data_IF_434494917767
#
_entry.id   IF_434494917767
#
_cell.length_a   1.000
_cell.length_b   1.000
_cell.length_c   1.000
_cell.angle_alpha   90.00
_cell.angle_beta   90.00
_cell.angle_gamma   90.00
#
_symmetry.space_group_name_H-M   'P 1'
#
loop_
_entity.id
_entity.type
_entity.pdbx_description
1 polymer ?
#
# COMPACT_ATOMS: atom_id res chain seq x y z
N UNK A 1 7.36 -4.18 23.67
CA UNK A 1 6.50 -3.92 23.00
C UNK A 1 5.56 -5.16 24.36
N UNK A 2 5.47 -5.99 24.05
CA UNK A 2 4.51 -6.61 25.02
C UNK A 2 4.40 -5.82 26.68
N UNK A 3 5.05 -5.39 27.01
CA UNK A 3 5.66 -5.39 28.54
C UNK A 3 4.24 -3.56 28.24
N UNK A 4 4.11 -3.45 27.27
CA UNK A 4 3.02 -2.20 27.19
C UNK A 4 1.27 -2.23 27.27
N UNK A 5 1.34 -3.14 27.47
CA UNK A 5 0.28 -4.24 27.07
C UNK A 5 -0.46 -4.89 25.80
N UNK A 6 -1.25 -5.92 25.96
CA UNK A 6 -1.77 -5.77 24.75
C UNK A 6 -2.98 -5.25 23.83
N UNK A 7 -3.03 -4.11 24.45
CA UNK A 7 -3.81 -3.05 23.11
C UNK A 7 -2.67 -2.39 22.39
N UNK A 8 -1.49 -2.05 22.93
CA UNK A 8 -0.54 -1.77 22.11
C UNK A 8 0.17 -2.17 20.21
N UNK A 9 -0.01 -3.65 20.64
CA UNK A 9 0.33 -4.81 19.89
C UNK A 9 -1.48 -4.67 18.95
N UNK A 10 -2.33 -4.17 19.42
CA UNK A 10 -3.62 -4.79 18.58
C UNK A 10 -3.82 -3.29 17.57
N UNK A 11 -3.20 -2.38 17.92
CA UNK A 11 -3.28 -1.01 17.28
C UNK A 11 -1.71 -0.56 16.47
N UNK A 12 -0.73 -1.34 16.38
CA UNK A 12 -0.22 -1.28 15.72
C UNK A 12 -0.06 -2.29 14.07
N UNK A 13 0.36 -1.13 13.14
CA UNK A 13 -0.26 -2.33 11.51
C UNK A 13 1.28 -1.64 10.46
N UNK A 14 1.11 -2.25 9.52
CA UNK A 14 1.88 -2.22 8.37
C UNK A 14 1.53 -2.50 7.22
N UNK A 15 1.38 -1.79 6.38
CA UNK A 15 1.48 -2.62 4.87
C UNK A 15 1.99 -2.16 4.05
N UNK A 16 2.08 -2.69 2.68
CA UNK A 16 2.44 -2.54 1.67
C UNK A 16 2.71 -2.61 0.23
N UNK A 17 1.94 -1.41 -0.32
CA UNK A 17 1.75 -1.54 -1.30
C UNK A 17 2.62 -1.38 -2.45
N UNK A 18 2.08 -0.91 -4.30
CA UNK A 18 3.08 -1.08 -4.69
C UNK A 18 3.74 0.19 -4.87
N UNK A 19 3.44 1.12 -4.44
CA UNK A 19 4.06 2.63 -4.20
C UNK A 19 4.41 3.25 -2.97
N UNK A 20 4.01 2.42 -2.36
CA UNK A 20 4.48 3.01 -0.50
C UNK A 20 4.78 1.50 0.51
N UNK A 21 5.09 1.76 1.30
CA UNK A 21 5.29 0.95 3.07
C UNK A 21 4.78 1.99 4.14
N UNK A 22 3.41 1.36 4.63
CA UNK A 22 3.24 2.90 5.78
C UNK A 22 3.16 2.25 7.10
N UNK A 23 3.77 2.22 7.81
CA UNK A 23 3.77 2.45 9.30
C UNK A 23 2.63 2.88 9.89
N UNK A 24 1.54 2.49 11.15
CA UNK A 24 1.03 3.49 11.54
C UNK A 24 0.27 2.42 13.05
N UNK A 25 0.38 3.61 14.11
CA UNK A 25 0.05 3.41 15.26
C UNK A 25 -0.96 4.60 15.79
N UNK A 26 -2.06 3.65 16.33
CA UNK A 26 -3.31 4.31 16.74
C UNK A 26 -2.97 3.85 18.65
N UNK A 27 -2.73 5.05 19.20
CA UNK A 27 -2.83 5.28 20.80
C UNK A 27 -3.34 6.10 21.43
N UNK A 28 -3.46 6.32 22.88
CA UNK A 28 -4.02 7.56 23.50
C UNK A 28 -2.74 8.56 23.54
N UNK A 29 -3.34 9.91 23.38
CA UNK A 29 -2.39 10.64 23.08
C UNK A 29 -2.66 11.49 24.78
N UNK A 30 -3.47 11.09 25.65
CA UNK A 30 -3.17 11.24 27.21
C UNK A 30 -1.89 11.28 27.65
N UNK A 31 -1.45 9.92 27.73
CA UNK A 31 -0.62 9.17 28.17
C UNK A 31 0.82 9.96 27.92
N UNK A 32 1.91 10.62 28.19
CA UNK A 32 3.11 11.03 27.56
C UNK A 32 4.24 9.76 27.20
N UNK A 33 4.02 8.56 28.47
CA UNK A 33 4.78 7.62 28.31
C UNK A 33 4.92 6.65 26.79
N UNK A 34 3.36 6.91 26.68
CA UNK A 34 2.90 6.00 25.16
C UNK A 34 3.15 6.83 24.44
N UNK A 35 3.00 8.22 24.53
CA UNK A 35 3.41 9.09 23.38
C UNK A 35 4.94 8.88 22.91
N UNK A 36 5.81 8.94 24.07
CA UNK A 36 7.16 9.09 23.90
C UNK A 36 7.45 7.78 23.28
N UNK A 37 7.60 6.29 23.76
CA UNK A 37 7.49 5.34 22.74
C UNK A 37 7.11 5.08 21.61
N UNK A 38 5.56 5.55 20.76
CA UNK A 38 5.42 5.59 19.64
C UNK A 38 6.30 6.52 18.51
N UNK A 39 7.01 7.46 18.95
CA UNK A 39 7.99 8.41 18.85
C UNK A 39 9.50 7.42 18.51
N UNK A 40 9.71 6.78 19.87
CA UNK A 40 11.02 5.68 19.19
C UNK A 40 10.70 4.77 18.39
N UNK A 41 9.34 4.22 18.50
CA UNK A 41 9.36 3.10 17.85
C UNK A 41 9.39 3.28 16.06
N UNK A 42 8.53 4.76 15.91
CA UNK A 42 8.61 5.41 14.53
C UNK A 42 9.74 5.66 13.85
N UNK A 43 10.73 5.90 14.84
CA UNK A 43 11.99 6.64 14.87
C UNK A 43 13.06 5.05 14.63
N UNK A 44 12.68 4.00 15.26
CA UNK A 44 13.39 2.78 15.05
C UNK A 44 13.36 2.33 13.77
N UNK A 45 11.95 2.42 13.37
CA UNK A 45 11.42 1.55 12.06
C UNK A 45 12.49 2.58 10.97
N UNK A 46 12.32 3.77 10.95
CA UNK A 46 12.93 4.88 9.92
C UNK A 46 14.19 4.97 9.90
N UNK A 47 15.20 4.36 10.98
CA UNK A 47 16.32 4.45 11.13
C UNK A 47 17.14 3.38 11.74
N UNK A 48 17.04 2.77 12.62
CA UNK A 48 17.25 1.34 13.58
C UNK A 48 17.00 -0.01 13.22
N UNK A 49 16.39 -0.35 12.24
CA UNK A 49 16.40 -2.37 12.07
C UNK A 49 17.93 -2.91 11.67
N UNK A 50 17.36 -3.77 12.64
CA UNK A 50 18.98 -4.40 12.74
C UNK A 50 18.54 -5.90 11.89
N UNK A 51 18.88 -6.21 10.54
CA UNK A 51 18.73 -7.33 9.85
C UNK A 51 19.48 -8.15 10.48
N UNK A 52 19.64 -9.05 11.62
CA UNK A 52 19.69 -10.11 12.25
C UNK A 52 19.54 -11.58 11.49
N UNK A 53 20.48 -11.74 11.06
CA UNK A 53 20.36 -13.19 10.50
C UNK A 53 19.11 -13.83 10.67
N UNK A 54 18.99 -14.33 12.08
CA UNK A 54 18.41 -15.44 12.66
C UNK A 54 16.96 -14.93 12.62
N UNK A 55 16.35 -13.44 12.62
CA UNK A 55 15.36 -13.18 12.80
C UNK A 55 14.93 -13.35 11.45
N UNK A 56 15.54 -12.87 10.42
CA UNK A 56 15.06 -12.98 8.82
C UNK A 56 14.81 -14.29 8.42
N UNK A 57 15.97 -15.51 9.14
CA UNK A 57 15.49 -16.40 8.72
C UNK A 57 13.74 -17.14 9.37
N UNK A 58 13.70 -16.41 10.20
CA UNK A 58 12.06 -16.68 10.68
C UNK A 58 11.29 -15.91 10.29
N UNK A 59 11.41 -14.89 9.77
CA UNK A 59 10.42 -14.30 8.97
C UNK A 59 10.04 -14.81 7.79
N UNK A 60 11.09 -15.19 7.06
CA UNK A 60 10.99 -15.77 5.58
C UNK A 60 9.55 -17.01 5.61
N UNK A 61 9.51 -17.74 6.77
CA UNK A 61 8.79 -18.96 7.67
C UNK A 61 7.44 -18.06 7.62
N UNK A 62 7.14 -16.92 8.07
CA UNK A 62 5.96 -16.05 8.21
C UNK A 62 5.30 -15.58 6.89
N UNK A 63 6.30 -15.27 5.85
CA UNK A 63 5.82 -14.40 4.63
C UNK A 63 5.29 -15.49 3.95
N UNK A 64 5.89 -16.56 3.83
CA UNK A 64 5.88 -17.69 2.95
C UNK A 64 4.20 -18.52 3.70
N UNK A 65 4.11 -18.37 4.66
CA UNK A 65 2.57 -18.82 5.46
C UNK A 65 1.60 -17.78 5.11
N UNK A 66 1.88 -16.33 5.17
CA UNK A 66 0.82 -15.38 4.77
C UNK A 66 0.68 -15.57 3.20
N UNK A 67 1.77 -16.26 2.13
CA UNK A 67 1.74 -16.10 0.91
C UNK A 67 0.59 -17.23 0.20
N UNK A 68 0.55 -18.72 1.66
CA UNK A 68 0.32 -19.54 1.21
C UNK A 68 -1.13 -19.19 1.51
N UNK A 69 -1.52 -18.80 3.03
CA UNK A 69 -3.10 -18.39 3.23
C UNK A 69 -3.48 -17.82 2.58
N UNK A 70 -2.77 -16.78 2.06
CA UNK A 70 -3.58 -15.68 0.68
C UNK A 70 -4.18 -16.17 -0.05
N UNK A 71 -3.84 -17.80 -0.71
CA UNK A 71 -4.03 -18.47 -1.83
C UNK A 71 -5.64 -19.10 -1.86
N UNK A 72 -5.76 -18.65 -3.22
CA UNK A 72 -7.72 -18.91 -3.77
C UNK A 72 -7.93 -18.41 -4.95
N UNK A 73 -9.57 -18.77 -4.93
CA UNK A 73 -10.19 -18.04 -5.99
C UNK A 73 -9.97 -16.58 -6.28
N UNK A 74 -9.93 -15.83 -4.80
CA UNK A 74 -9.50 -14.28 -5.10
C UNK A 74 -8.16 -13.79 -5.47
N UNK A 75 -6.95 -14.75 -5.02
CA UNK A 75 -6.35 -14.22 -5.96
C UNK A 75 -5.78 -14.70 -7.12
N UNK A 76 -6.03 -15.79 -7.43
CA UNK A 76 -5.91 -16.04 -9.15
C UNK A 76 -6.96 -14.82 -9.91
N UNK A 77 -8.35 -14.77 -9.50
CA UNK A 77 -8.82 -13.70 -9.72
C UNK A 77 -8.59 -12.62 -9.38
N UNK A 78 -7.86 -11.33 -8.74
CA UNK A 78 -7.23 -10.34 -9.04
C UNK A 78 -5.91 -10.72 -9.54
N UNK A 79 -5.02 -11.65 -9.69
CA UNK A 79 -3.77 -11.77 -10.52
C UNK A 79 -4.19 -11.54 -11.82
N UNK A 80 -5.93 -12.39 -12.31
CA UNK A 80 -6.31 -11.93 -14.00
C UNK A 80 -6.32 -10.82 -14.29
N UNK A 81 -7.33 -10.28 -13.03
CA UNK A 81 -7.89 -8.50 -13.05
C UNK A 81 -6.91 -7.51 -13.35
N UNK A 82 -5.55 -7.81 -12.50
CA UNK A 82 -4.44 -7.02 -12.10
C UNK A 82 -3.49 -7.17 -13.62
N UNK A 83 -3.58 -8.16 -14.28
CA UNK A 83 -3.18 -8.51 -15.56
C UNK A 83 -4.45 -8.20 -16.80
N UNK A 84 -5.21 -7.94 -16.92
CA UNK A 84 -6.05 -7.30 -18.13
C UNK A 84 -6.02 -5.80 -17.34
N UNK A 85 -5.58 -5.19 -16.36
CA UNK A 85 -5.59 -3.51 -15.69
C UNK A 85 -4.48 -3.16 -16.02
N UNK A 86 -3.57 -4.01 -16.16
CA UNK A 86 -2.00 -3.05 -15.55
C UNK A 86 -1.63 -3.39 -16.90
N UNK A 87 -1.55 -4.26 -17.87
CA UNK A 87 -1.01 -4.96 -19.32
C UNK A 87 0.17 -5.25 -19.18
N UNK A 88 1.09 -4.20 -19.95
CA UNK A 88 2.48 -4.94 -19.43
C UNK A 88 3.45 -3.78 -18.83
N UNK A 89 3.17 -3.38 -18.11
CA UNK A 89 3.34 -2.06 -17.11
C UNK A 89 4.29 -3.02 -15.92
N UNK A 90 5.19 -2.42 -15.01
CA UNK A 90 6.08 -2.87 -13.88
C UNK A 90 4.55 -3.31 -12.90
N UNK A 91 3.39 -2.60 -12.71
CA UNK A 91 2.36 -3.31 -11.85
C UNK A 91 2.09 -4.63 -11.97
N UNK A 92 2.08 -5.16 -13.23
CA UNK A 92 1.60 -6.77 -13.12
C UNK A 92 2.55 -7.23 -12.98
N UNK A 93 4.08 -6.93 -13.22
CA UNK A 93 5.38 -8.49 -12.57
C UNK A 93 5.95 -7.82 -10.93
N UNK A 94 5.43 -6.60 -10.22
CA UNK A 94 5.44 -6.17 -9.05
C UNK A 94 4.51 -6.44 -7.80
N UNK A 95 3.81 -7.59 -7.89
CA UNK A 95 2.99 -7.99 -6.65
C UNK A 95 3.61 -7.35 -5.49
N UNK A 96 3.12 -6.57 -4.35
CA UNK A 96 3.40 -6.33 -3.01
C UNK A 96 4.35 -7.82 -2.28
N UNK A 97 3.22 -8.69 -2.54
CA UNK A 97 3.91 -10.28 -2.05
C UNK A 97 5.13 -10.52 -2.42
N UNK A 98 5.03 -10.37 -3.38
CA UNK A 98 6.99 -10.73 -4.69
C UNK A 98 6.79 -12.51 -4.94
N UNK A 99 7.87 -13.16 -4.95
CA UNK A 99 8.01 -14.25 -5.66
C UNK A 99 8.27 -15.39 -4.43
N UNK A 100 7.51 -16.51 -4.35
CA UNK A 100 8.00 -17.15 -2.85
C UNK A 100 9.93 -17.41 -2.81
N UNK A 101 10.17 -17.84 -4.12
CA UNK A 101 11.33 -17.77 -4.39
C UNK A 101 12.44 -17.44 -3.94
N UNK A 102 11.93 -15.69 -4.25
CA UNK A 102 12.80 -14.81 -3.59
C UNK A 102 13.05 -14.91 -2.20
N UNK A 103 11.78 -14.86 -1.69
CA UNK A 103 11.25 -14.83 -0.23
C UNK A 103 12.58 -16.05 0.63
N UNK A 104 12.45 -16.98 0.10
CA UNK A 104 13.50 -18.17 0.27
C UNK A 104 14.78 -18.24 0.48
N UNK A 105 15.36 -17.39 -0.85
CA UNK A 105 16.84 -17.29 -1.11
C UNK A 105 16.97 -15.92 -0.61
N UNK A 106 16.42 -14.59 -0.68
CA UNK A 106 17.12 -13.23 -0.78
C UNK A 106 18.05 -12.71 0.24
N UNK A 107 19.56 -12.84 0.28
CA UNK A 107 20.06 -12.85 0.93
C UNK A 107 19.75 -11.39 2.30
N UNK A 108 20.49 -11.77 3.48
CA UNK A 108 20.22 -10.59 4.17
C UNK A 108 20.78 -8.92 4.04
N UNK A 109 21.87 -9.37 3.08
CA UNK A 109 22.68 -8.10 2.84
C UNK A 109 21.45 -7.10 1.65
N UNK A 110 21.38 -8.02 0.70
CA UNK A 110 20.31 -7.48 0.16
C UNK A 110 18.71 -6.48 0.94
N UNK A 111 18.54 -7.34 1.71
CA UNK A 111 17.34 -6.85 2.34
C UNK A 111 17.93 -5.78 3.19
N UNK A 112 18.82 -5.57 3.26
CA UNK A 112 19.62 -4.44 3.97
C UNK A 112 19.95 -3.22 3.57
N UNK A 113 20.37 -3.59 1.88
CA UNK A 113 20.70 -2.86 1.16
C UNK A 113 19.24 -2.03 0.48
N UNK A 114 18.34 -2.55 0.24
CA UNK A 114 16.93 -2.49 0.13
C UNK A 114 16.42 -1.06 1.04
N UNK A 115 16.52 -1.70 2.63
CA UNK A 115 16.11 -0.71 3.59
C UNK A 115 17.10 0.44 3.84
N UNK A 116 18.25 0.24 3.83
CA UNK A 116 18.80 1.72 3.31
C UNK A 116 18.43 2.45 2.18
N UNK A 117 18.17 1.73 0.69
CA UNK A 117 18.05 2.51 -0.53
C UNK A 117 17.04 3.82 -0.21
N UNK A 118 15.89 2.98 0.15
CA UNK A 118 14.88 3.50 0.37
C UNK A 118 14.20 4.24 1.70
N UNK A 119 14.44 3.65 2.84
CA UNK A 119 14.05 4.45 4.28
C UNK A 119 14.81 5.64 4.57
N UNK A 120 14.80 6.75 3.60
CA UNK A 120 15.55 7.93 3.82
C UNK A 120 14.73 9.19 4.21
N UNK A 121 15.07 9.64 5.30
CA UNK A 121 14.01 10.96 5.23
C UNK A 121 13.66 11.71 4.38
N UNK A 122 14.29 11.67 3.05
CA UNK A 122 13.62 12.50 2.29
C UNK A 122 12.91 12.13 0.79
N UNK A 123 12.26 10.45 1.87
CA UNK A 123 11.63 9.58 0.75
C UNK A 123 10.49 9.56 2.19
N UNK A 124 10.34 9.86 3.01
CA UNK A 124 9.38 9.84 4.14
C UNK A 124 8.48 11.11 4.16
N UNK A 125 7.33 10.87 5.14
CA UNK A 125 6.59 11.43 5.66
C UNK A 125 6.04 11.16 7.16
N UNK A 126 6.10 11.60 7.34
CA UNK A 126 4.93 11.46 9.25
C UNK A 126 3.93 12.12 9.22
N UNK A 127 3.25 11.40 9.52
CA UNK A 127 1.53 12.00 9.88
C UNK A 127 0.86 12.07 10.88
N UNK A 128 0.26 12.90 11.56
CA UNK A 128 -0.17 12.72 12.87
C UNK A 128 -1.52 13.39 12.96
N UNK A 129 -2.47 12.85 12.83
CA UNK A 129 -3.85 13.35 13.28
C UNK A 129 -4.58 12.40 14.38
N UNK A 130 -5.57 13.83 15.07
CA UNK A 130 -5.97 13.66 16.32
C UNK A 130 -6.74 14.84 16.90
N UNK A 131 -6.65 14.48 18.37
CA UNK A 131 -6.68 15.22 19.65
C UNK A 131 -5.06 15.85 20.00
N UNK A 132 -4.37 16.52 19.60
CA UNK A 132 -3.04 16.64 19.62
C UNK A 132 -2.72 18.01 19.57
N UNK A 133 -1.59 18.53 20.82
CA UNK A 133 -1.09 19.40 20.43
C UNK A 133 0.44 19.55 19.47
N UNK A 134 -0.32 20.50 18.49
CA UNK A 134 1.05 20.64 17.78
C UNK A 134 2.14 21.16 18.08
N UNK A 135 2.41 22.00 18.95
CA UNK A 135 3.34 22.21 18.91
C UNK A 135 4.92 21.41 20.05
N UNK A 136 3.79 20.37 20.75
CA UNK A 136 4.16 19.11 21.50
C UNK A 136 4.75 18.07 20.50
N UNK A 137 4.32 17.86 19.89
CA UNK A 137 4.37 16.57 18.19
C UNK A 137 5.07 17.33 17.21
N UNK A 138 5.22 18.89 17.29
CA UNK A 138 7.00 18.98 16.59
C UNK A 138 7.97 19.27 17.27
N UNK A 139 7.92 19.29 18.69
CA UNK A 139 9.42 19.17 19.48
C UNK A 139 9.48 17.62 19.47
N UNK A 140 8.58 17.22 19.66
CA UNK A 140 8.85 15.05 19.54
C UNK A 140 9.25 14.74 17.78
N UNK A 141 8.62 15.10 16.61
CA UNK A 141 9.47 15.08 16.07
C UNK A 141 10.58 15.68 15.50
N UNK A 142 10.87 16.75 16.12
CA UNK A 142 12.29 16.89 15.94
C UNK A 142 13.18 16.21 17.42
N UNK A 143 12.98 15.76 17.81
CA UNK A 143 13.60 15.27 19.13
C UNK A 143 13.76 13.50 18.31
N UNK A 144 12.99 13.03 17.73
CA UNK A 144 13.23 11.64 17.40
C UNK A 144 14.10 11.31 15.68
N UNK A 145 13.43 12.54 14.87
CA UNK A 145 13.59 12.81 12.94
C UNK A 145 14.74 13.65 13.28
N UNK A 146 15.27 14.40 13.91
CA UNK A 146 16.55 15.28 13.22
C UNK A 146 17.53 14.65 13.10
N UNK A 147 18.45 14.91 12.12
CA UNK A 147 19.15 14.48 12.17
C UNK A 147 20.22 14.10 13.08
N UNK A 148 21.00 13.14 13.66
CA UNK A 148 21.93 13.13 14.90
C UNK A 148 22.94 14.37 14.79
N UNK A 149 23.23 15.56 15.53
CA UNK A 149 24.57 16.19 15.62
C UNK A 149 25.62 15.85 14.67
N UNK A 150 25.87 16.35 13.34
CA UNK A 150 26.90 15.98 12.54
C UNK A 150 28.18 14.74 12.86
N UNK A 151 27.10 13.37 12.63
CA UNK A 151 28.19 12.22 13.33
C UNK A 151 28.31 11.30 12.04
N UNK A 152 29.25 10.57 12.55
CA UNK A 152 29.65 9.28 11.54
C UNK A 152 28.16 8.71 11.09
N UNK A 153 27.31 8.38 11.31
CA UNK A 153 25.94 7.59 10.90
C UNK A 153 25.51 8.27 9.79
N UNK A 154 25.62 9.19 9.84
CA UNK A 154 25.19 10.24 9.13
C UNK A 154 25.93 10.39 7.39
N UNK A 155 27.01 10.49 7.54
CA UNK A 155 28.07 10.47 7.20
C UNK A 155 28.35 9.12 6.13
N UNK A 156 28.04 7.92 6.96
CA UNK A 156 27.69 6.54 6.36
C UNK A 156 26.74 6.40 5.19
N UNK A 157 25.38 6.91 5.74
CA UNK A 157 24.41 7.11 4.85
C UNK A 157 24.17 7.36 3.70
N UNK A 158 24.68 8.89 3.62
CA UNK A 158 24.83 10.13 2.69
C UNK A 158 25.97 8.96 1.82
N UNK A 159 26.72 8.69 2.05
CA UNK A 159 27.77 7.95 1.28
C UNK A 159 27.56 6.40 0.57
N UNK A 160 26.58 5.79 1.35
CA UNK A 160 26.00 4.89 1.06
C UNK A 160 25.27 4.68 -0.42
N UNK A 161 24.39 5.59 -0.40
CA UNK A 161 23.50 5.32 -1.95
C UNK A 161 23.23 6.79 -2.65
N UNK A 162 23.46 7.14 -4.40
CA UNK A 162 23.05 8.10 -4.88
C UNK A 162 21.89 8.52 -4.48
N UNK A 163 21.90 10.11 -4.91
CA UNK A 163 20.11 10.80 -4.45
C UNK A 163 19.20 10.05 -5.31
N UNK A 164 18.44 9.14 -4.81
CA UNK A 164 17.53 8.29 -5.09
C UNK A 164 15.92 8.79 -5.73
N UNK A 165 16.13 9.23 -7.15
CA UNK A 165 14.54 10.00 -7.45
C UNK A 165 13.60 8.76 -7.79
N UNK A 166 12.63 8.88 -7.40
CA UNK A 166 11.40 7.99 -7.33
C UNK A 166 10.86 7.88 -8.39
N UNK A 167 10.93 6.38 -8.95
CA UNK A 167 10.76 6.17 -10.65
C UNK A 167 9.72 6.17 -10.81
N UNK A 168 9.24 6.63 -12.01
CA UNK A 168 7.75 6.45 -12.21
C UNK A 168 7.25 5.67 -13.46
N UNK A 169 6.81 4.73 -12.93
CA UNK A 169 6.28 3.85 -14.28
C UNK A 169 4.25 3.83 -14.82
N UNK A 170 4.62 4.43 -15.94
CA UNK A 170 3.11 4.34 -16.86
C UNK A 170 2.39 2.99 -16.54
N UNK A 171 1.54 2.94 -17.13
CA UNK A 171 0.61 2.11 -17.10
C UNK A 171 -0.28 2.30 -18.97
N UNK A 172 -0.10 1.16 -19.63
CA UNK A 172 -0.19 1.27 -20.76
C UNK A 172 -1.76 1.55 -21.03
N UNK A 173 -1.63 2.54 -21.67
CA UNK A 173 -3.35 2.54 -22.38
C UNK A 173 -3.51 1.62 -23.17
N UNK A 174 -4.67 1.77 -23.97
CA UNK A 174 -5.30 0.98 -25.13
C UNK A 174 -6.61 2.21 -25.99
N UNK A 175 -6.64 1.93 -27.34
CA UNK A 175 -7.55 2.68 -28.09
C UNK A 175 -8.76 1.63 -28.70
N UNK A 176 -8.77 0.94 -28.24
CA UNK A 176 -9.61 0.07 -28.80
C UNK A 176 -9.81 -1.13 -27.24
N UNK A 177 -11.23 -1.23 -26.84
CA UNK A 177 -12.25 -1.71 -25.89
C UNK A 177 -11.25 -3.15 -25.88
N UNK A 178 -10.69 -3.34 -24.92
CA UNK A 178 -10.46 -5.14 -24.55
C UNK A 178 -11.20 -5.63 -23.91
N UNK A 179 -11.57 -6.94 -24.30
CA UNK A 179 -12.43 -7.79 -23.79
C UNK A 179 -11.33 -8.85 -22.87
N UNK A 180 -11.50 -9.31 -22.01
CA UNK A 180 -10.54 -10.09 -21.06
C UNK A 180 -11.48 -11.68 -20.12
N UNK A 181 -11.52 -12.78 -20.51
CA UNK A 181 -12.20 -13.80 -20.08
C UNK A 181 -12.08 -14.59 -19.22
N UNK A 182 -11.89 -14.12 -17.69
CA UNK A 182 -11.46 -15.28 -16.88
C UNK A 182 -12.29 -16.30 -16.29
N UNK A 183 -11.72 -17.36 -16.22
CA UNK A 183 -12.43 -18.52 -15.68
C UNK A 183 -11.85 -19.61 -14.91
N UNK A 184 -12.56 -19.64 -13.83
CA UNK A 184 -12.19 -20.28 -12.48
C UNK A 184 -13.70 -21.51 -11.92
N UNK A 185 -12.88 -23.13 -12.01
CA UNK A 185 -14.14 -23.69 -11.34
C UNK A 185 -14.41 -23.59 -9.89
N UNK A 186 -13.51 -22.63 -8.93
CA UNK A 186 -14.35 -22.53 -7.55
C UNK A 186 -14.89 -20.99 -7.61
N UNK A 187 -15.27 -20.18 -9.10
CA UNK A 187 -15.84 -19.06 -9.11
C UNK A 187 -17.31 -18.76 -8.95
N UNK A 188 -17.70 -18.12 -7.81
CA UNK A 188 -18.86 -18.54 -7.36
C UNK A 188 -20.07 -18.07 -8.15
N UNK A 189 -19.65 -17.29 -9.47
CA UNK A 189 -20.88 -17.12 -10.19
C UNK A 189 -20.17 -16.23 -11.47
N UNK A 190 -20.84 -16.01 -12.51
CA UNK A 190 -20.41 -15.03 -13.32
C UNK A 190 -20.72 -13.43 -13.23
N UNK A 191 -19.44 -12.72 -12.98
CA UNK A 191 -19.36 -11.78 -13.49
C UNK A 191 -19.03 -10.65 -14.58
N UNK A 192 -19.66 -9.53 -15.01
CA UNK A 192 -19.35 -8.77 -16.49
C UNK A 192 -18.39 -7.21 -15.45
N UNK A 193 -17.39 -7.31 -15.61
CA UNK A 193 -16.88 -6.03 -15.38
C UNK A 193 -16.28 -5.01 -16.53
N UNK A 194 -17.05 -3.67 -16.31
CA UNK A 194 -16.81 -2.81 -16.66
C UNK A 194 -15.80 -1.59 -16.72
N UNK A 195 -14.38 -1.66 -17.34
CA UNK A 195 -13.60 -0.79 -16.64
C UNK A 195 -13.42 0.11 -17.94
N UNK A 196 -13.26 1.48 -17.51
CA UNK A 196 -12.20 2.43 -18.19
C UNK A 196 -11.36 3.33 -17.54
N UNK A 197 -9.99 3.34 -17.82
CA UNK A 197 -8.96 3.67 -17.40
C UNK A 197 -8.95 5.70 -17.87
N UNK A 198 -8.72 6.22 -16.91
CA UNK A 198 -9.21 7.60 -17.15
C UNK A 198 -7.12 7.80 -16.79
N UNK A 199 -7.01 8.80 -17.67
CA UNK A 199 -5.98 9.03 -17.37
C UNK A 199 -5.37 10.38 -16.20
N UNK A 200 -4.33 10.17 -15.31
CA UNK A 200 -4.39 11.56 -14.09
C UNK A 200 -4.30 12.78 -14.78
N UNK A 201 -5.40 13.97 -14.11
CA UNK A 201 -5.50 15.09 -14.62
C UNK A 201 -4.40 15.91 -13.82
N UNK A 202 -3.21 16.82 -14.39
CA UNK A 202 -2.74 17.77 -13.77
C UNK A 202 -3.46 18.96 -13.09
N UNK A 203 -3.05 19.01 -11.52
CA UNK A 203 -3.39 20.10 -10.94
C UNK A 203 -4.94 20.13 -10.12
N UNK A 204 -5.18 19.79 -9.23
CA UNK A 204 -6.09 19.69 -7.93
C UNK A 204 -7.26 21.04 -8.04
N UNK A 205 -7.05 21.88 -9.37
CA UNK A 205 -8.34 23.09 -9.14
C UNK A 205 -9.40 22.37 -9.18
N UNK A 206 -10.22 23.92 -8.68
CA UNK A 206 -11.75 23.89 -8.54
C UNK A 206 -12.53 23.17 -9.93
N UNK A 207 -11.66 23.13 -11.46
CA UNK A 207 -12.23 22.86 -12.31
C UNK A 207 -12.33 21.63 -12.64
N UNK A 208 -10.86 20.94 -11.88
CA UNK A 208 -10.91 19.05 -11.82
C UNK A 208 -11.91 18.81 -11.00
N UNK A 209 -11.88 19.61 -9.64
CA UNK A 209 -12.64 19.00 -8.66
C UNK A 209 -14.35 18.89 -9.17
N UNK A 210 -14.83 20.14 -9.38
CA UNK A 210 -15.80 20.01 -10.13
C UNK A 210 -16.58 18.62 -11.22
N UNK A 211 -15.17 18.30 -12.00
CA UNK A 211 -15.24 17.16 -13.20
C UNK A 211 -15.10 15.69 -12.21
N UNK A 212 -14.86 15.85 -11.32
CA UNK A 212 -13.98 14.81 -10.69
C UNK A 212 -15.78 14.26 -9.41
N UNK A 213 -15.83 15.30 -9.31
CA UNK A 213 -17.33 14.75 -8.70
C UNK A 213 -18.47 14.86 -9.73
N UNK A 214 -18.41 15.40 -11.03
CA UNK A 214 -19.61 15.19 -11.97
C UNK A 214 -19.46 13.08 -12.24
N UNK A 215 -17.98 13.23 -12.74
CA UNK A 215 -17.99 12.02 -13.10
C UNK A 215 -18.68 11.21 -12.20
N UNK A 216 -18.14 11.18 -10.81
CA UNK A 216 -18.45 10.10 -9.62
C UNK A 216 -19.97 10.23 -9.32
N UNK A 217 -21.26 11.02 -9.65
CA UNK A 217 -21.93 11.19 -9.47
C UNK A 217 -22.64 10.09 -11.09
N UNK A 218 -21.72 10.38 -12.01
CA UNK A 218 -22.73 9.88 -13.31
C UNK A 218 -22.64 8.18 -13.05
N UNK A 219 -21.39 7.64 -12.69
CA UNK A 219 -21.19 6.09 -12.29
C UNK A 219 -21.94 6.27 -11.07
N UNK A 220 -22.00 6.82 -9.87
CA UNK A 220 -22.95 6.26 -9.15
C UNK A 220 -24.41 5.89 -10.09
N UNK A 221 -24.84 6.75 -10.94
CA UNK A 221 -26.43 6.67 -10.82
C UNK A 221 -26.40 5.73 -12.43
N UNK A 222 -25.29 5.90 -13.24
CA UNK A 222 -25.06 4.60 -13.93
C UNK A 222 -25.41 2.88 -13.05
N UNK A 223 -24.32 2.53 -11.93
CA UNK A 223 -24.45 1.88 -11.30
C UNK A 223 -25.59 1.18 -10.18
N UNK A 224 -26.43 1.87 -9.81
CA UNK A 224 -27.40 1.92 -9.41
C UNK A 224 -28.70 1.94 -10.41
N UNK A 225 -28.72 2.64 -11.63
CA UNK A 225 -29.58 2.06 -12.33
C UNK A 225 -29.56 1.00 -12.77
N UNK A 226 -28.33 -0.01 -13.35
CA UNK A 226 -27.86 -1.13 -13.25
C UNK A 226 -28.23 -2.45 -12.58
N UNK A 227 -28.80 -1.82 -11.12
CA UNK A 227 -29.00 -2.40 -9.86
C UNK A 227 -30.16 -2.63 -9.92
N UNK A 228 -30.72 -1.51 -9.80
CA UNK A 228 -32.63 -1.40 -10.08
C UNK A 228 -32.92 -2.65 -11.20
N UNK A 229 -32.36 -2.61 -12.44
CA UNK A 229 -32.99 -3.37 -13.29
C UNK A 229 -32.30 -5.04 -13.27
N UNK A 230 -31.35 -4.96 -12.65
CA UNK A 230 -30.70 -6.42 -12.46
C UNK A 230 -31.62 -7.32 -11.27
N UNK A 231 -32.54 -6.64 -10.56
CA UNK A 231 -33.48 -6.83 -9.44
C UNK A 231 -34.95 -7.32 -10.02
N UNK A 232 -35.26 -6.34 -11.24
CA UNK A 232 -36.87 -6.41 -11.88
C UNK A 232 -37.30 -8.00 -12.04
N UNK A 233 -38.35 -8.07 -11.76
CA UNK A 233 -39.10 -9.56 -12.50
C UNK A 233 -38.93 -10.32 -13.43
N UNK A 234 -38.57 -9.49 -14.24
CA UNK A 234 -37.87 -10.21 -15.86
C UNK A 234 -37.02 -8.93 -16.41
N UNK A 235 -35.61 -9.37 -15.47
CA UNK A 235 -34.33 -8.91 -15.83
C UNK A 235 -33.63 -8.93 -17.14
N UNK A 236 -33.50 -8.21 -17.56
CA UNK A 236 -32.88 -8.92 -19.59
C UNK A 236 -31.57 -9.10 -19.38
N UNK A 237 -31.62 -10.39 -19.29
CA UNK A 237 -30.09 -10.84 -18.61
C UNK A 237 -29.01 -10.47 -17.55
N UNK A 238 -29.66 -11.50 -16.68
CA UNK A 238 -28.99 -11.90 -15.68
C UNK A 238 -28.69 -11.10 -14.18
N UNK A 239 -28.52 -10.96 -13.23
CA UNK A 239 -28.23 -10.87 -11.84
C UNK A 239 -26.60 -10.29 -11.94
N UNK A 240 -26.41 -9.11 -11.91
CA UNK A 240 -24.92 -8.93 -11.36
C UNK A 240 -24.44 -7.87 -10.71
N UNK A 241 -23.87 -7.97 -9.31
CA UNK A 241 -23.25 -6.64 -9.19
C UNK A 241 -22.41 -5.81 -10.11
N UNK A 242 -22.53 -4.88 -10.45
CA UNK A 242 -21.08 -3.90 -10.99
C UNK A 242 -20.32 -3.68 -10.03
N UNK A 243 -19.19 -3.88 -9.75
CA UNK A 243 -18.26 -2.96 -8.74
C UNK A 243 -17.11 -2.36 -10.48
N UNK A 244 -16.69 -1.13 -9.34
CA UNK A 244 -15.33 -0.22 -10.33
C UNK A 244 -14.69 -0.45 -9.45
N UNK A 245 -13.29 -0.39 -9.85
CA UNK A 245 -12.47 -0.21 -8.96
C UNK A 245 -11.52 0.76 -9.87
N UNK A 246 -11.20 1.81 -9.01
CA UNK A 246 -10.06 2.85 -9.47
C UNK A 246 -8.74 2.25 -9.76
N UNK A 247 -8.01 2.34 -10.61
CA UNK A 247 -6.27 2.05 -10.88
C UNK A 247 -5.85 3.81 -10.55
#
# INVERSE_FOLDING_TARGET
LESIGSSFGAHQNAYTSYDETVYFLEIPTDDPEILEKAFQILSDWAYAISFEPEEVELERGVVLEEWRLGQGFDSRWRDGLYRALFGASRYSERAPIGLPEVVETAPVEQLRAYYERWYRPELMALVAVGDLDPALIEAKIKQHFAPPPEGEAQQERAAIAPPTTLPTFDVPGHEEPRIDIFTDPEAPGTQLILVRKIAPEAGQDLAWFKRSVTQQLAFMMLNARLFERGQAADPPGCGREARVERS
#
